data_IF_368760824248
#
_entry.id   IF_368760824248
#
_cell.length_a   1.000
_cell.length_b   1.000
_cell.length_c   1.000
_cell.angle_alpha   90.00
_cell.angle_beta   90.00
_cell.angle_gamma   90.00
#
_symmetry.space_group_name_H-M   'P 1'
#
loop_
_entity.id
_entity.type
_entity.pdbx_description
1 polymer ?
#
# COMPACT_ATOMS: atom_id res chain seq x y z
N UNK A 1 42.59 -10.82 -49.96
CA UNK A 1 41.58 -10.20 -49.34
C UNK A 1 40.98 -10.47 -47.93
N UNK A 2 40.56 -10.93 -47.26
CA UNK A 2 39.98 -11.19 -45.69
C UNK A 2 40.86 -10.13 -45.33
N UNK A 3 42.11 -9.75 -45.06
CA UNK A 3 42.93 -8.96 -44.25
C UNK A 3 42.84 -8.06 -44.01
N UNK A 4 42.58 -7.39 -45.45
CA UNK A 4 42.51 -6.41 -45.77
C UNK A 4 41.19 -5.58 -45.41
N UNK A 5 39.90 -5.88 -45.27
CA UNK A 5 38.90 -5.88 -45.09
C UNK A 5 38.85 -5.48 -43.81
N UNK A 6 39.00 -6.76 -43.13
CA UNK A 6 39.22 -6.64 -41.14
C UNK A 6 40.12 -5.09 -41.17
N UNK A 7 41.15 -5.32 -41.42
CA UNK A 7 42.32 -4.02 -41.56
C UNK A 7 41.05 -2.76 -41.62
N UNK A 8 40.27 -2.20 -42.48
CA UNK A 8 39.34 -1.68 -42.41
C UNK A 8 38.58 -0.98 -41.91
N UNK A 9 37.97 -2.71 -41.82
CA UNK A 9 36.46 -2.97 -40.43
C UNK A 9 37.11 -2.31 -38.56
N UNK A 10 38.53 -2.19 -38.22
CA UNK A 10 39.02 -2.00 -37.41
C UNK A 10 39.16 -0.74 -37.17
N UNK A 11 39.75 -0.24 -38.05
CA UNK A 11 39.44 1.52 -38.80
C UNK A 11 38.31 2.10 -38.11
N UNK A 12 37.23 1.76 -39.23
CA UNK A 12 35.94 2.19 -38.73
C UNK A 12 35.20 2.06 -37.63
N UNK A 13 35.71 0.95 -36.87
CA UNK A 13 35.49 1.36 -35.54
C UNK A 13 35.94 2.01 -34.44
N UNK A 14 37.45 1.86 -35.18
CA UNK A 14 38.52 2.97 -34.23
C UNK A 14 37.52 4.59 -34.05
N UNK A 15 37.63 4.92 -35.72
CA UNK A 15 36.45 6.62 -35.17
C UNK A 15 35.96 6.45 -35.17
N UNK A 16 34.25 5.34 -35.39
CA UNK A 16 33.62 5.57 -34.71
C UNK A 16 33.26 5.73 -32.87
N UNK A 17 34.33 5.26 -32.47
CA UNK A 17 34.63 5.16 -31.17
C UNK A 17 35.03 6.29 -30.53
N UNK A 18 35.84 7.11 -31.36
CA UNK A 18 36.83 8.29 -31.53
C UNK A 18 35.69 9.66 -31.15
N UNK A 19 34.68 9.68 -32.01
CA UNK A 19 33.25 10.58 -32.24
C UNK A 19 32.29 9.99 -31.20
N UNK A 20 31.88 9.11 -30.63
CA UNK A 20 31.55 8.07 -29.01
C UNK A 20 31.84 8.86 -28.16
N UNK A 21 33.77 9.06 -27.95
CA UNK A 21 33.95 9.77 -27.15
C UNK A 21 33.95 11.13 -26.94
N UNK A 22 34.39 11.75 -28.18
CA UNK A 22 33.46 13.07 -28.17
C UNK A 22 32.27 13.81 -27.75
N UNK A 23 31.50 12.81 -27.42
CA UNK A 23 29.91 13.08 -27.33
C UNK A 23 29.60 12.31 -26.17
N UNK A 24 30.57 11.72 -25.14
CA UNK A 24 30.18 10.98 -24.31
C UNK A 24 30.90 11.61 -22.95
N UNK A 25 30.74 12.95 -22.98
CA UNK A 25 30.93 13.58 -21.33
C UNK A 25 30.82 15.19 -21.87
N UNK A 26 30.10 15.47 -22.47
CA UNK A 26 29.75 17.18 -22.72
C UNK A 26 29.66 17.19 -20.82
N UNK A 27 30.93 17.98 -20.33
CA UNK A 27 30.98 18.60 -18.92
C UNK A 27 29.35 19.77 -18.85
N UNK A 28 28.32 19.17 -18.42
CA UNK A 28 27.18 20.21 -18.20
C UNK A 28 27.50 20.86 -17.24
N UNK A 29 27.79 22.44 -18.01
CA UNK A 29 27.56 23.23 -16.23
C UNK A 29 26.44 23.42 -15.43
N UNK A 30 27.27 22.58 -14.25
CA UNK A 30 26.19 23.10 -13.14
C UNK A 30 25.64 24.16 -12.96
N UNK A 31 26.28 25.09 -13.27
CA UNK A 31 25.84 26.80 -12.97
C UNK A 31 25.08 26.75 -14.23
N UNK A 32 24.93 26.40 -15.38
CA UNK A 32 24.09 26.72 -16.59
C UNK A 32 22.13 26.15 -16.21
N UNK A 33 23.06 24.75 -15.73
CA UNK A 33 21.47 24.10 -15.10
C UNK A 33 20.65 24.92 -14.26
N UNK A 34 21.42 25.34 -13.14
CA UNK A 34 20.79 25.61 -11.97
C UNK A 34 20.29 26.77 -12.40
N UNK A 35 20.23 27.91 -13.41
CA UNK A 35 19.35 29.09 -13.91
C UNK A 35 18.84 28.82 -15.32
N UNK A 36 18.50 27.32 -15.38
CA UNK A 36 17.60 26.86 -16.38
C UNK A 36 16.35 26.89 -16.24
N UNK A 37 15.03 27.92 -16.78
CA UNK A 37 14.35 28.22 -16.48
C UNK A 37 13.02 26.91 -16.63
N UNK A 38 13.02 26.01 -17.14
CA UNK A 38 12.55 24.58 -17.66
C UNK A 38 13.06 23.69 -16.54
N UNK A 39 14.12 23.91 -15.80
CA UNK A 39 14.28 22.86 -14.81
C UNK A 39 13.54 23.85 -13.20
N UNK A 40 13.76 25.01 -13.37
CA UNK A 40 12.98 25.56 -12.24
C UNK A 40 11.93 25.63 -12.06
N UNK A 41 10.94 25.51 -13.84
CA UNK A 41 9.48 25.28 -13.20
C UNK A 41 9.33 23.48 -12.97
N UNK A 42 10.46 23.06 -13.40
CA UNK A 42 9.88 21.36 -13.44
C UNK A 42 9.73 21.17 -11.45
N UNK A 43 10.94 21.99 -10.86
CA UNK A 43 11.24 21.89 -9.34
C UNK A 43 9.67 22.66 -8.96
N UNK A 44 9.00 23.46 -8.91
CA UNK A 44 8.25 23.85 -8.51
C UNK A 44 7.09 23.71 -8.53
N UNK A 45 6.67 22.64 -9.74
CA UNK A 45 5.48 21.94 -10.17
C UNK A 45 5.52 20.35 -9.41
N UNK A 46 6.93 19.67 -9.10
CA UNK A 46 7.23 19.00 -8.01
C UNK A 46 6.69 18.71 -6.15
N UNK A 47 7.39 20.33 -6.25
CA UNK A 47 6.89 20.89 -4.55
C UNK A 47 5.38 21.25 -4.66
N UNK A 48 5.21 21.50 -5.39
CA UNK A 48 3.61 21.95 -5.69
C UNK A 48 2.23 20.95 -5.60
N UNK A 49 3.33 19.86 -6.59
CA UNK A 49 2.46 18.35 -6.13
C UNK A 49 2.85 17.75 -4.90
N UNK A 50 3.61 18.00 -4.18
CA UNK A 50 3.93 17.39 -2.77
C UNK A 50 3.51 17.95 -1.35
N UNK A 51 3.07 19.42 -2.05
CA UNK A 51 2.63 20.18 -1.18
C UNK A 51 1.19 19.85 -1.06
N UNK A 52 0.33 19.85 -2.22
CA UNK A 52 -1.40 19.59 -2.69
C UNK A 52 -1.52 18.09 -2.23
N UNK A 53 -0.27 17.15 -2.49
CA UNK A 53 -0.36 15.84 -1.63
C UNK A 53 -0.74 15.84 -0.02
N UNK A 54 0.80 16.46 0.55
CA UNK A 54 0.28 16.33 1.53
C UNK A 54 -1.05 16.77 2.52
N UNK A 55 -1.42 17.78 2.04
CA UNK A 55 -2.46 18.85 1.99
C UNK A 55 -3.65 17.76 2.46
N UNK A 56 -3.88 17.36 0.93
CA UNK A 56 -4.76 16.41 1.18
C UNK A 56 -4.89 15.58 2.04
N UNK A 57 -3.80 14.81 2.23
CA UNK A 57 -3.52 13.68 3.42
C UNK A 57 -3.54 13.98 4.87
N UNK A 58 -3.57 15.19 5.15
CA UNK A 58 -4.00 16.22 6.07
C UNK A 58 -5.26 15.82 6.53
N UNK A 59 -5.82 16.83 5.84
CA UNK A 59 -6.96 17.16 5.46
C UNK A 59 -8.18 15.20 5.83
N UNK A 60 -7.57 14.32 5.16
CA UNK A 60 -8.33 13.16 5.19
C UNK A 60 -7.60 12.61 6.78
N UNK A 61 -6.54 12.85 6.98
CA UNK A 61 -6.37 12.34 8.56
C UNK A 61 -7.67 12.91 9.57
N UNK A 62 -7.70 14.36 8.96
CA UNK A 62 -8.59 15.42 10.29
C UNK A 62 -9.95 15.08 10.08
N UNK A 63 -10.51 14.29 8.87
CA UNK A 63 -11.90 13.72 8.82
C UNK A 63 -11.86 12.39 9.69
N UNK A 64 -10.73 11.55 10.14
CA UNK A 64 -10.85 10.66 10.40
C UNK A 64 -10.18 9.08 9.51
N UNK A 65 -9.27 9.62 8.83
CA UNK A 65 -9.15 8.06 7.72
C UNK A 65 -7.78 7.76 8.71
N UNK A 66 -7.15 6.72 8.21
CA UNK A 66 -6.23 5.86 8.41
C UNK A 66 -6.03 5.12 9.75
N UNK A 67 -7.59 5.23 10.60
CA UNK A 67 -7.79 4.94 11.70
C UNK A 67 -8.89 3.58 11.80
N UNK A 68 -9.19 2.90 12.12
CA UNK A 68 -10.56 1.71 12.57
C UNK A 68 -11.49 2.41 14.35
N UNK A 69 -12.27 2.69 14.06
CA UNK A 69 -12.80 3.94 15.39
C UNK A 69 -14.10 3.23 15.26
N UNK A 70 -14.43 3.20 16.95
CA UNK A 70 -16.36 2.30 16.66
C UNK A 70 -17.17 4.25 16.66
N UNK A 71 -17.93 4.22 16.15
CA UNK A 71 -18.53 5.04 16.28
C UNK A 71 -20.56 5.03 16.49
N UNK A 72 -21.41 5.73 16.84
CA UNK A 72 -22.49 5.70 17.31
C UNK A 72 -23.24 5.90 16.28
N UNK A 73 -24.94 4.96 16.46
CA UNK A 73 -25.48 5.43 15.93
C UNK A 73 -25.66 6.76 15.23
N UNK A 74 -26.36 7.86 16.21
CA UNK A 74 -26.01 9.20 15.60
C UNK A 74 -25.16 9.46 14.59
N UNK A 75 -23.96 9.24 14.87
CA UNK A 75 -22.68 10.16 13.83
C UNK A 75 -22.76 9.30 12.39
N UNK A 76 -23.52 7.86 12.42
CA UNK A 76 -23.56 7.05 11.37
C UNK A 76 -23.42 7.73 9.90
N UNK A 77 -24.44 8.98 9.99
CA UNK A 77 -24.70 9.48 8.45
C UNK A 77 -23.94 10.47 8.35
N UNK A 78 -23.40 11.30 8.99
CA UNK A 78 -22.26 11.83 9.17
C UNK A 78 -20.86 11.60 8.65
N UNK A 79 -20.83 10.30 8.90
CA UNK A 79 -19.83 9.33 8.39
C UNK A 79 -19.78 8.95 7.42
N UNK A 80 -20.41 8.39 7.29
CA UNK A 80 -20.87 7.36 5.19
C UNK A 80 -21.29 8.88 4.26
N UNK A 81 -21.42 9.91 4.64
CA UNK A 81 -21.79 10.76 3.49
C UNK A 81 -20.93 12.12 3.78
N UNK A 82 -19.74 11.86 4.96
CA UNK A 82 -18.66 12.90 4.87
C UNK A 82 -17.70 13.27 4.10
N UNK A 83 -17.57 11.57 3.25
CA UNK A 83 -16.25 11.16 2.34
C UNK A 83 -16.96 10.42 1.35
N UNK A 84 -15.67 10.48 0.20
CA UNK A 84 -16.62 9.26 -0.63
C UNK A 84 -16.56 8.10 -0.85
N UNK A 85 -15.52 7.52 0.28
CA UNK A 85 -15.50 6.01 0.52
C UNK A 85 -15.18 5.72 1.62
N UNK A 86 -16.22 4.97 2.33
CA UNK A 86 -16.41 4.54 3.78
C UNK A 86 -16.87 2.73 3.74
N UNK A 87 -15.57 2.18 4.63
CA UNK A 87 -16.14 0.53 4.86
C UNK A 87 -16.51 0.78 6.49
N UNK A 88 -17.66 0.33 6.89
CA UNK A 88 -18.59 0.11 7.78
C UNK A 88 -18.78 -1.23 8.60
N UNK A 89 -18.00 -1.56 9.59
CA UNK A 89 -18.32 -3.18 10.00
C UNK A 89 -19.45 -2.97 11.14
N UNK A 90 -20.57 -3.78 10.59
CA UNK A 90 -21.46 -4.17 12.00
C UNK A 90 -20.94 -4.90 12.80
N UNK A 91 -21.13 -4.84 13.78
CA UNK A 91 -20.12 -6.01 14.56
C UNK A 91 -21.22 -6.44 15.88
N UNK A 92 -20.65 -7.33 17.00
CA UNK A 92 -21.30 -7.47 18.12
C UNK A 92 -20.33 -7.63 18.87
N UNK A 93 -20.22 -7.43 20.35
CA UNK A 93 -19.02 -8.07 21.45
C UNK A 93 -18.76 -8.99 21.46
N UNK A 94 -19.37 -9.93 21.87
CA UNK A 94 -19.33 -11.60 21.58
C UNK A 94 -19.51 -12.56 20.65
N UNK A 95 -19.46 -11.39 19.73
CA UNK A 95 -18.98 -12.53 18.77
C UNK A 95 -18.09 -12.75 18.06
N UNK A 96 -17.15 -13.98 18.40
CA UNK A 96 -15.86 -13.83 17.86
C UNK A 96 -15.51 -14.11 16.05
N UNK A 97 -16.32 -14.31 15.58
CA UNK A 97 -15.57 -13.90 13.94
C UNK A 97 -15.65 -12.26 13.82
N UNK A 98 -16.30 -11.34 14.57
CA UNK A 98 -16.33 -10.00 14.74
C UNK A 98 -14.65 -9.49 14.98
N UNK A 99 -14.42 -10.39 15.71
CA UNK A 99 -12.85 -10.03 16.56
C UNK A 99 -11.89 -10.36 15.48
N UNK A 100 -12.19 -10.95 14.72
CA UNK A 100 -11.40 -11.47 13.63
C UNK A 100 -11.31 -10.70 12.37
N UNK A 101 -12.58 -10.16 11.89
CA UNK A 101 -12.68 -8.52 11.26
C UNK A 101 -12.11 -7.47 11.92
N UNK A 102 -12.70 -7.01 13.18
CA UNK A 102 -12.05 -6.25 13.55
C UNK A 102 -10.18 -6.10 13.50
N UNK A 103 -9.50 -6.92 13.42
CA UNK A 103 -8.06 -7.44 13.69
C UNK A 103 -7.64 -7.19 12.03
N UNK A 104 -8.36 -7.51 10.77
CA UNK A 104 -7.83 -7.18 9.52
C UNK A 104 -8.18 -5.42 9.19
N UNK A 105 -9.27 -5.61 9.43
CA UNK A 105 -10.10 -3.83 9.18
C UNK A 105 -9.19 -3.20 9.77
N UNK A 106 -8.46 -2.96 11.15
CA UNK A 106 -7.35 -2.53 12.17
C UNK A 106 -6.08 -2.16 11.13
N UNK A 107 -5.52 -3.28 10.79
CA UNK A 107 -4.77 -3.37 10.21
C UNK A 107 -4.62 -3.05 9.00
N UNK A 108 -5.63 -2.55 7.74
CA UNK A 108 -5.79 -2.08 6.85
C UNK A 108 -6.00 -0.52 7.09
N UNK A 109 -6.64 -0.14 7.77
CA UNK A 109 -6.90 1.52 7.96
C UNK A 109 -5.79 2.57 8.02
N UNK A 110 -4.80 2.01 8.27
CA UNK A 110 -3.54 2.96 8.34
C UNK A 110 -2.78 2.54 7.36
N UNK A 111 -3.39 1.82 6.17
CA UNK A 111 -2.47 1.48 4.67
C UNK A 111 -3.37 2.45 4.04
N UNK A 112 -4.52 2.70 4.05
CA UNK A 112 -5.78 3.01 2.79
C UNK A 112 -6.46 4.18 3.12
N UNK A 113 -5.42 5.53 3.38
CA UNK A 113 -6.10 6.59 3.75
C UNK A 113 -7.07 7.28 2.96
N UNK A 114 -7.32 6.74 1.46
CA UNK A 114 -8.30 7.10 0.42
C UNK A 114 -9.48 6.72 0.99
N UNK A 115 -9.50 5.65 1.83
CA UNK A 115 -10.92 5.42 2.83
C UNK A 115 -11.17 5.24 4.45
N UNK A 116 -12.56 5.54 4.69
CA UNK A 116 -12.75 5.55 5.99
C UNK A 116 -13.00 4.17 6.71
N UNK A 117 -12.40 3.96 7.41
CA UNK A 117 -12.64 3.04 8.37
C UNK A 117 -13.77 2.83 9.80
N UNK A 118 -14.47 2.48 10.04
CA UNK A 118 -15.81 3.12 10.98
C UNK A 118 -16.11 1.08 11.14
N UNK A 119 -16.65 1.24 12.48
CA UNK A 119 -17.21 0.22 12.80
C UNK A 119 -18.40 0.80 14.17
N UNK A 120 -19.80 -0.41 13.90
CA UNK A 120 -20.65 0.52 14.67
C UNK A 120 -20.92 -0.97 15.45
N UNK A 121 -21.53 -0.87 16.76
CA UNK A 121 -22.22 -2.01 17.52
C UNK A 121 -23.83 -1.89 16.80
N UNK A 122 -24.09 -3.52 16.54
CA UNK A 122 -25.05 -3.97 15.76
C UNK A 122 -26.44 -3.72 16.85
N UNK A 123 -26.09 -4.09 18.16
CA UNK A 123 -27.42 -4.02 19.18
C UNK A 123 -27.39 -2.41 19.83
N UNK A 124 -26.48 -1.61 19.71
CA UNK A 124 -26.59 -0.19 19.63
C UNK A 124 -27.21 0.76 18.51
N UNK A 125 -27.31 -0.04 17.53
CA UNK A 125 -27.69 0.63 16.42
C UNK A 125 -28.96 0.01 15.41
N UNK A 126 -29.75 -0.20 16.35
CA UNK A 126 -31.13 -0.84 15.75
C UNK A 126 -31.84 -0.10 14.42
N UNK A 127 -32.09 1.11 14.11
CA UNK A 127 -32.19 1.46 12.89
C UNK A 127 -31.93 1.23 11.50
N UNK A 128 -30.68 1.16 12.05
CA UNK A 128 -29.54 0.99 10.46
C UNK A 128 -29.22 -0.65 10.59
N UNK A 129 -29.22 -1.25 11.18
CA UNK A 129 -29.38 -2.71 11.39
C UNK A 129 -30.74 -3.33 10.60
N UNK A 130 -31.75 -2.80 11.09
CA UNK A 130 -33.10 -2.70 9.97
C UNK A 130 -33.21 -1.81 8.55
N UNK A 131 -32.92 -1.21 8.72
CA UNK A 131 -32.87 -0.38 7.41
C UNK A 131 -31.89 -0.88 6.30
N UNK A 132 -31.22 -1.50 6.86
CA UNK A 132 -29.95 -1.81 5.60
C UNK A 132 -30.01 -3.45 5.68
N UNK A 133 -31.06 -4.06 6.38
CA UNK A 133 -31.36 -5.53 6.65
C UNK A 133 -30.28 -6.41 7.03
N UNK A 134 -29.62 -5.80 8.08
CA UNK A 134 -28.11 -6.77 8.21
C UNK A 134 -29.36 -7.93 9.66
N UNK A 135 -28.88 -9.11 9.01
CA UNK A 135 -29.21 -10.42 9.72
C UNK A 135 -28.37 -11.48 10.18
N UNK A 136 -26.57 -11.48 9.81
CA UNK A 136 -25.94 -12.11 9.79
C UNK A 136 -24.37 -11.21 10.61
N UNK A 137 -24.52 -11.59 11.54
CA UNK A 137 -22.57 -10.97 11.77
C UNK A 137 -21.23 -11.66 11.97
N UNK A 138 -19.87 -10.78 11.41
CA UNK A 138 -19.88 -9.54 10.85
C UNK A 138 -20.48 -9.03 9.49
N UNK A 139 -21.15 -7.80 9.85
CA UNK A 139 -21.53 -7.14 8.31
C UNK A 139 -20.27 -5.91 7.67
N UNK A 140 -20.11 -6.08 7.16
CA UNK A 140 -19.30 -5.01 6.24
C UNK A 140 -19.84 -4.60 5.39
N UNK A 141 -20.20 -3.80 5.31
CA UNK A 141 -20.70 -2.36 4.19
C UNK A 141 -20.34 -1.43 3.34
N UNK A 142 -19.83 -1.12 2.07
CA UNK A 142 -19.25 -0.33 1.62
C UNK A 142 -19.94 1.08 0.98
N UNK A 143 -19.40 2.08 1.59
CA UNK A 143 -20.35 3.19 1.33
C UNK A 143 -19.78 4.31 0.32
N UNK A 144 -20.22 4.56 -1.10
CA UNK A 144 -19.17 5.51 -1.88
C UNK A 144 -20.16 6.55 -1.87
N UNK A 145 -20.38 7.85 -1.56
CA UNK A 145 -20.29 8.90 -1.47
C UNK A 145 -22.10 8.62 -0.52
N UNK A 146 -22.04 8.01 0.37
CA UNK A 146 -22.79 7.93 1.37
C UNK A 146 -24.16 6.53 1.30
N UNK A 147 -23.75 6.53 -0.71
CA UNK A 147 -24.85 5.02 -1.10
C UNK A 147 -23.99 3.84 -0.91
N UNK A 148 -24.89 2.75 -0.47
CA UNK A 148 -24.19 0.99 -0.25
C UNK A 148 -24.00 0.76 -1.31
N UNK A 149 -22.75 0.37 -1.51
CA UNK A 149 -23.03 -0.40 -3.41
C UNK A 149 -23.01 -1.42 -3.03
N UNK A 150 -22.42 -2.33 -2.15
CA UNK A 150 -21.99 -3.70 -1.72
C UNK A 150 -21.80 -4.18 -0.24
N UNK A 151 -21.80 -5.27 0.18
CA UNK A 151 -21.51 -5.73 1.71
C UNK A 151 -20.54 -7.00 1.76
N UNK A 152 -19.96 -7.26 2.78
CA UNK A 152 -19.75 -8.48 2.87
C UNK A 152 -20.08 -9.04 3.91
N UNK A 153 -20.96 -10.07 4.09
CA UNK A 153 -21.78 -11.03 4.99
C UNK A 153 -21.10 -11.76 5.60
N UNK A 154 -20.37 -12.17 6.88
CA UNK A 154 -19.53 -12.89 7.24
C UNK A 154 -18.49 -13.17 6.80
N UNK A 155 -18.26 -14.58 6.61
CA UNK A 155 -16.33 -14.45 5.52
C UNK A 155 -17.21 -15.53 4.25
N UNK A 156 -18.32 -15.12 3.73
CA UNK A 156 -18.92 -15.63 2.63
C UNK A 156 -17.67 -15.67 1.22
N UNK A 157 -17.29 -14.71 0.76
CA UNK A 157 -16.57 -14.34 0.15
C UNK A 157 -14.99 -14.46 0.31
N UNK A 158 -14.54 -14.69 1.57
CA UNK A 158 -13.56 -14.82 2.06
C UNK A 158 -13.18 -16.55 1.99
N UNK A 159 -11.72 -16.42 1.46
CA UNK A 159 -10.71 -18.05 1.56
C UNK A 159 -10.35 -18.08 2.71
N UNK A 160 -10.21 -19.21 3.31
CA UNK A 160 -10.35 -19.92 4.86
C UNK A 160 -10.95 -19.18 5.67
N UNK A 161 -12.04 -19.41 5.21
CA UNK A 161 -13.37 -18.56 6.67
C UNK A 161 -13.37 -18.16 7.49
N UNK A 162 -12.64 -18.43 9.15
CA UNK A 162 -12.22 -18.30 9.91
C UNK A 162 -10.53 -17.79 10.34
N UNK A 163 -9.85 -18.37 9.66
CA UNK A 163 -8.76 -18.02 9.57
C UNK A 163 -8.31 -17.31 8.30
N UNK A 164 -8.44 -16.31 7.33
CA UNK A 164 -8.62 -16.05 6.42
C UNK A 164 -7.66 -15.24 6.09
N UNK A 165 -6.06 -14.54 5.87
CA UNK A 165 -5.03 -13.46 5.59
C UNK A 165 -5.88 -12.05 5.49
N UNK A 166 -5.17 -11.13 6.22
CA UNK A 166 -5.32 -9.59 6.05
C UNK A 166 -5.15 -9.65 4.51
N UNK A 167 -4.13 -10.00 3.74
CA UNK A 167 -4.12 -10.05 2.35
C UNK A 167 -5.23 -10.46 1.44
N UNK A 168 -6.01 -11.46 1.72
CA UNK A 168 -7.42 -11.89 1.27
C UNK A 168 -8.59 -10.93 1.33
N UNK A 169 -8.49 -10.07 2.91
CA UNK A 169 -9.41 -8.96 2.57
C UNK A 169 -9.45 -8.14 2.04
N UNK A 170 -7.82 -7.91 1.96
CA UNK A 170 -7.32 -6.75 0.76
C UNK A 170 -7.43 -6.67 -0.66
N UNK A 171 -7.20 -7.89 -1.23
CA UNK A 171 -7.40 -8.26 -2.31
C UNK A 171 -8.52 -7.96 -2.68
N UNK A 172 -9.80 -8.37 -1.73
CA UNK A 172 -11.92 -8.59 -2.16
C UNK A 172 -11.97 -6.87 -1.99
N UNK A 173 -11.39 -6.26 -0.91
CA UNK A 173 -12.04 -4.42 -0.81
C UNK A 173 -11.01 -3.94 -2.20
N UNK A 174 -9.98 -4.32 -3.10
CA UNK A 174 -9.06 -3.76 -4.08
C UNK A 174 -10.23 -4.26 -5.23
N UNK A 175 -10.39 -5.55 -5.27
CA UNK A 175 -11.87 -5.89 -6.36
C UNK A 175 -13.08 -4.94 -5.96
N UNK A 176 -13.45 -4.50 -5.37
CA UNK A 176 -14.51 -3.67 -4.82
C UNK A 176 -14.29 -2.27 -4.93
N UNK A 177 -12.94 -2.31 -5.50
CA UNK A 177 -12.96 -0.45 -5.59
C UNK A 177 -12.82 0.60 -3.87
N UNK A 178 -13.20 -0.38 -3.50
CA UNK A 178 -13.16 0.19 -1.96
C UNK A 178 -11.44 0.93 -1.44
N UNK A 179 -10.37 0.35 -2.09
CA UNK A 179 -8.62 0.36 -1.50
C UNK A 179 -8.14 0.77 -3.04
N UNK A 180 -6.91 1.43 -2.90
CA UNK A 180 -6.25 1.02 -3.96
C UNK A 180 -4.93 0.29 -3.43
N UNK A 181 -4.46 0.05 -4.65
CA UNK A 181 -2.98 -0.65 -4.20
C UNK A 181 -1.85 -0.03 -3.90
N UNK A 182 -1.56 -0.02 -2.22
CA UNK A 182 -0.52 0.47 -1.77
C UNK A 182 0.95 0.16 -2.43
N UNK A 183 1.91 0.97 -3.38
CA UNK A 183 2.77 0.69 -4.32
C UNK A 183 4.22 0.63 -3.52
N UNK A 184 3.87 1.36 -2.08
CA UNK A 184 5.22 1.71 -0.84
C UNK A 184 5.81 0.47 -0.29
N UNK A 185 5.18 -0.80 -0.02
CA UNK A 185 5.42 -1.69 0.72
C UNK A 185 5.78 -2.99 -0.16
N UNK A 186 6.36 -2.52 -1.52
CA UNK A 186 6.93 -4.22 -1.79
C UNK A 186 8.64 -3.96 -2.09
N UNK A 187 8.78 -3.39 -0.91
CA UNK A 187 10.38 -3.43 -0.58
C UNK A 187 10.71 -3.77 0.54
N UNK A 188 9.87 -4.37 1.47
CA UNK A 188 10.36 -4.71 2.91
C UNK A 188 10.18 -6.52 2.76
N UNK A 189 9.49 -7.29 1.92
CA UNK A 189 9.30 -8.48 2.23
C UNK A 189 10.26 -9.47 1.65
N UNK A 190 11.32 -9.13 1.03
CA UNK A 190 12.33 -10.29 0.30
C UNK A 190 13.21 -11.10 1.15
N UNK A 191 13.68 -10.84 2.39
CA UNK A 191 14.40 -11.09 3.63
C UNK A 191 14.42 -12.15 4.26
N UNK A 192 13.47 -13.19 4.02
CA UNK A 192 12.97 -14.25 4.83
C UNK A 192 12.43 -15.61 3.74
N UNK A 193 13.74 -16.13 3.03
CA UNK A 193 13.92 -17.51 2.76
C UNK A 193 15.22 -17.85 2.09
N UNK A 194 16.43 -17.80 3.03
CA UNK A 194 17.23 -18.81 2.82
C UNK A 194 18.27 -19.10 3.76
N UNK A 195 18.10 -19.48 5.01
CA UNK A 195 18.55 -20.06 6.00
C UNK A 195 18.26 -21.53 7.09
N UNK A 196 17.70 -22.11 6.12
CA UNK A 196 17.76 -23.69 6.99
C UNK A 196 18.06 -25.02 5.78
N UNK A 197 19.29 -24.82 5.83
CA UNK A 197 20.53 -25.73 5.52
C UNK A 197 21.53 -25.59 5.41
N UNK A 198 22.20 -25.96 6.37
CA UNK A 198 23.68 -26.58 7.03
C UNK A 198 24.11 -26.62 8.14
N UNK A 199 23.98 -27.53 8.70
CA UNK A 199 23.91 -28.68 9.97
C UNK A 199 25.70 -29.04 9.83
N UNK A 200 26.78 -28.23 10.29
CA UNK A 200 28.20 -28.93 9.79
C UNK A 200 28.66 -29.43 11.59
N UNK A 201 28.42 -30.25 12.22
CA UNK A 201 29.49 -30.98 12.97
C UNK A 201 30.44 -30.14 13.53
N UNK A 202 30.45 -30.13 15.23
CA UNK A 202 30.85 -29.91 15.97
C UNK A 202 32.37 -30.79 15.78
N UNK A 203 33.78 -30.42 16.12
CA UNK A 203 35.08 -30.77 15.97
C UNK A 203 35.65 -29.83 17.75
N UNK A 204 35.66 -30.63 18.69
CA UNK A 204 36.13 -30.34 19.82
C UNK A 204 37.68 -30.18 19.69
N UNK A 205 38.08 -29.66 20.44
CA UNK A 205 40.08 -29.96 20.64
C UNK A 205 40.30 -28.44 21.82
N UNK A 206 40.79 -29.20 23.00
CA UNK A 206 41.14 -28.72 24.07
C UNK A 206 42.71 -28.30 24.00
N UNK A 207 43.01 -27.03 24.69
CA UNK A 207 44.59 -27.62 25.08
C UNK A 207 45.23 -26.33 24.26
N UNK A 208 45.87 -25.18 24.91
CA UNK A 208 46.72 -24.83 25.27
C UNK A 208 47.30 -23.67 26.09
N UNK A 209 48.15 -23.41 27.19
CA UNK A 209 48.91 -22.45 27.40
C UNK A 209 49.23 -21.49 27.33
N UNK A 210 49.81 -19.95 27.82
CA UNK A 210 50.82 -18.88 27.80
C UNK A 210 50.66 -18.24 26.62
N UNK A 211 51.05 -17.13 27.08
CA UNK A 211 52.09 -16.40 27.62
C UNK A 211 51.40 -14.90 28.22
#
# INVERSE_FOLDING_TARGET
MKALVHAKLLELMAQEKAQASATANEEVDLDELMDDPELERLHADRIAALKKEAEKRQELKRQGHGEYREITEGDFLAEVTGTEKVICHFYHREFYRCKIMDKHLKSLAPRHLETKFVKLDAENAPFFVAKLAIKTLPCVIFFRNGIAIDRLVGFQDLVGKDDFTTKALEILLLRKEMIKENKLEEEEDDDYHENRQRTVRSSVNADSDSD
#
